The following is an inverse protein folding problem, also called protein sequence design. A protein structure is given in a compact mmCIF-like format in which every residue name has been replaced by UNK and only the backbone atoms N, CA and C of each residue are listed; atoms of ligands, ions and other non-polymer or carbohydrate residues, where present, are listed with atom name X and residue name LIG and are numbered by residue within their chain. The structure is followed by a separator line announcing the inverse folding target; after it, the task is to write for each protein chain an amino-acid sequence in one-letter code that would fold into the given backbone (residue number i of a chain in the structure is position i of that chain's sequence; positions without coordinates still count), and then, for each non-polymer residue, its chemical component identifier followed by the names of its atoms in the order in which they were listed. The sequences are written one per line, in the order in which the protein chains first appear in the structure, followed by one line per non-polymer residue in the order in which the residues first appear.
data_IF_929188721381
#
_entry.id   IF_929188721381
#
_cell.length_a   1.000
_cell.length_b   1.000
_cell.length_c   1.000
_cell.angle_alpha   90.00
_cell.angle_beta   90.00
_cell.angle_gamma   90.00
#
_symmetry.space_group_name_H-M   'P 1'
#
loop_
_entity.id
_entity.type
_entity.pdbx_description
1 polymer ?
#
# COMPACT_ATOMS: atom_id res chain seq x y z
N UNK A 1 -19.94 49.00 1.10
CA UNK A 1 -19.27 50.61 0.46
C UNK A 1 -18.08 51.11 0.85
N UNK A 2 -17.81 51.64 1.80
CA UNK A 2 -16.04 51.66 2.52
C UNK A 2 -15.06 50.83 2.26
N UNK A 3 -15.65 49.40 2.48
CA UNK A 3 -14.93 48.66 2.42
C UNK A 3 -14.43 48.04 1.03
N UNK A 4 -15.59 48.05 0.19
CA UNK A 4 -15.06 47.47 -0.98
C UNK A 4 -14.36 48.56 -1.76
N UNK A 5 -14.30 49.84 -1.53
CA UNK A 5 -13.13 50.94 -2.12
C UNK A 5 -11.72 50.38 -1.32
N UNK A 6 -11.78 50.19 -0.42
CA UNK A 6 -10.17 49.88 0.24
C UNK A 6 -9.71 48.19 -0.59
N UNK A 7 -10.29 47.45 -0.90
CA UNK A 7 -10.20 46.40 -1.16
C UNK A 7 -10.03 46.37 -2.82
N UNK A 8 -10.59 47.29 -3.61
CA UNK A 8 -10.50 47.93 -4.86
C UNK A 8 -9.22 48.66 -4.66
N UNK A 9 -8.64 49.63 -3.87
CA UNK A 9 -7.59 50.08 -3.78
C UNK A 9 -5.88 49.34 -3.76
N UNK A 10 -6.35 48.38 -2.73
CA UNK A 10 -5.55 47.37 -2.33
C UNK A 10 -5.39 46.24 -3.65
N UNK A 11 -6.15 45.92 -4.16
CA UNK A 11 -5.97 45.07 -5.62
C UNK A 11 -5.34 45.96 -6.29
N UNK A 12 -5.90 47.18 -7.06
CA UNK A 12 -4.84 48.32 -8.12
C UNK A 12 -3.24 48.23 -7.65
N UNK A 13 -3.48 48.41 -6.56
CA UNK A 13 -1.86 48.39 -5.67
C UNK A 13 -1.06 47.28 -6.16
N UNK A 14 -2.02 45.91 -5.42
CA UNK A 14 -0.96 44.87 -5.68
C UNK A 14 -1.11 44.39 -7.27
N UNK A 15 -1.77 44.68 -8.10
CA UNK A 15 -1.72 44.56 -9.81
C UNK A 15 -0.55 45.08 -10.16
N UNK A 16 -0.14 46.40 -9.64
CA UNK A 16 0.70 47.14 -10.38
C UNK A 16 2.11 46.72 -9.77
N UNK A 17 2.50 46.03 -8.67
CA UNK A 17 3.67 45.37 -8.26
C UNK A 17 3.73 44.48 -9.21
N UNK A 18 5.33 44.31 -9.49
CA UNK A 18 5.70 43.35 -10.63
C UNK A 18 5.74 41.77 -9.67
N UNK A 19 5.47 40.78 -10.35
CA UNK A 19 5.43 39.48 -9.41
C UNK A 19 6.86 39.09 -9.27
N UNK A 20 7.52 39.06 -7.81
CA UNK A 20 8.32 39.37 -6.95
C UNK A 20 8.44 37.93 -6.34
N UNK A 21 9.66 37.21 -6.62
CA UNK A 21 9.70 35.84 -5.67
C UNK A 21 9.73 35.82 -3.93
N UNK A 22 10.18 37.29 -3.81
CA UNK A 22 10.29 38.12 -2.40
C UNK A 22 9.09 37.57 -1.52
N UNK A 23 9.25 36.32 -0.75
CA UNK A 23 8.29 36.05 -0.07
C UNK A 23 8.60 37.51 1.15
N UNK A 24 7.07 37.63 1.87
CA UNK A 24 7.04 38.56 2.94
C UNK A 24 8.26 37.92 4.05
N UNK A 25 8.94 38.82 4.72
CA UNK A 25 10.10 38.91 5.83
C UNK A 25 8.79 37.70 6.92
N UNK A 26 9.54 36.65 7.52
CA UNK A 26 9.05 35.93 8.20
C UNK A 26 7.72 34.94 7.89
N UNK A 27 7.53 35.17 6.36
CA UNK A 27 6.44 34.24 6.25
C UNK A 27 6.53 32.74 6.63
N UNK A 28 7.90 32.14 6.16
CA UNK A 28 8.17 30.98 6.29
C UNK A 28 8.26 31.00 7.66
N UNK A 29 8.91 31.56 9.15
CA UNK A 29 8.63 31.69 9.77
C UNK A 29 7.13 31.37 10.43
N UNK A 30 6.41 32.07 10.35
CA UNK A 30 4.66 31.74 10.61
C UNK A 30 4.13 30.41 10.05
N UNK A 31 4.43 29.64 8.55
CA UNK A 31 4.25 29.09 8.24
C UNK A 31 4.86 27.36 9.18
N UNK A 32 6.08 27.45 9.38
CA UNK A 32 6.61 26.75 10.15
C UNK A 32 5.91 26.77 11.57
N UNK A 33 5.81 27.47 12.36
CA UNK A 33 4.82 27.86 13.72
C UNK A 33 3.45 27.45 13.32
N UNK A 34 2.89 27.63 12.22
CA UNK A 34 1.65 26.40 12.28
C UNK A 34 1.80 25.18 11.67
N UNK A 35 2.99 24.82 11.27
CA UNK A 35 3.14 23.46 10.91
C UNK A 35 3.65 22.56 12.36
N UNK A 36 4.19 23.27 13.00
CA UNK A 36 4.40 22.85 14.38
C UNK A 36 3.66 22.67 15.06
N UNK A 37 2.78 23.46 15.37
CA UNK A 37 1.00 22.99 16.34
C UNK A 37 0.25 22.75 15.21
N UNK A 38 0.09 22.14 14.54
CA UNK A 38 -0.52 21.37 14.03
C UNK A 38 -0.80 19.58 14.89
N UNK A 39 -1.28 19.11 15.28
CA UNK A 39 -0.91 18.31 16.18
C UNK A 39 -0.39 16.83 15.50
N UNK A 40 0.40 16.56 15.68
CA UNK A 40 1.33 15.67 15.25
C UNK A 40 0.50 14.50 14.73
N UNK A 41 1.04 14.42 13.70
CA UNK A 41 0.06 12.88 12.88
C UNK A 41 0.26 11.74 13.50
N UNK A 42 -0.25 11.85 14.99
CA UNK A 42 -0.27 10.40 15.35
C UNK A 42 -1.95 9.53 14.66
N UNK A 43 -1.41 7.90 14.91
CA UNK A 43 -2.27 7.17 14.46
C UNK A 43 -2.96 6.79 13.54
N UNK A 44 -2.47 7.70 12.62
CA UNK A 44 -2.89 7.23 11.09
C UNK A 44 -2.44 5.95 11.26
N UNK A 45 -1.53 5.70 10.68
CA UNK A 45 -0.87 4.77 10.19
C UNK A 45 -1.18 3.49 11.04
N UNK A 46 -1.18 4.24 12.34
CA UNK A 46 -1.39 2.54 13.46
C UNK A 46 -2.76 1.79 13.28
N UNK A 47 -3.98 3.43 13.23
CA UNK A 47 -5.21 2.79 12.74
C UNK A 47 -5.26 2.03 12.23
N UNK A 48 -4.96 2.75 10.59
CA UNK A 48 -5.30 1.23 9.38
C UNK A 48 -4.11 0.13 9.60
N UNK A 49 -3.13 0.15 9.95
CA UNK A 49 -2.42 -1.07 10.73
C UNK A 49 -3.52 -2.09 11.21
N UNK A 50 -4.18 -1.18 12.33
CA UNK A 50 -4.97 -2.64 12.84
C UNK A 50 -6.05 -2.65 12.15
N UNK A 51 -6.87 -1.74 11.39
CA UNK A 51 -7.68 -1.97 10.54
C UNK A 51 -7.51 -3.12 9.53
N UNK A 52 -6.31 -2.96 8.63
CA UNK A 52 -5.43 -4.34 8.02
C UNK A 52 -5.51 -5.63 8.78
N UNK A 53 -4.78 -5.63 9.75
CA UNK A 53 -4.91 -6.84 10.69
C UNK A 53 -6.45 -7.47 11.42
N UNK A 54 -7.53 -7.14 11.74
CA UNK A 54 -8.77 -7.24 11.57
C UNK A 54 -9.21 -7.61 10.18
N UNK A 55 -8.72 -7.78 9.19
CA UNK A 55 -9.25 -8.09 7.60
C UNK A 55 -8.40 -9.60 7.66
N UNK A 56 -6.94 -9.62 8.03
CA UNK A 56 -6.21 -10.87 7.84
C UNK A 56 -6.33 -12.15 8.94
N UNK A 57 -6.81 -11.56 9.84
CA UNK A 57 -7.01 -12.22 11.08
C UNK A 57 -8.51 -13.61 10.36
N UNK A 58 -9.46 -13.40 9.81
CA UNK A 58 -10.66 -14.20 9.33
C UNK A 58 -9.92 -14.59 8.19
N UNK A 59 -9.34 -14.08 7.10
CA UNK A 59 -8.78 -14.79 6.15
C UNK A 59 -7.63 -16.02 6.48
N UNK A 60 -6.79 -15.47 7.23
CA UNK A 60 -6.25 -16.36 7.47
C UNK A 60 -6.40 -17.66 8.14
N UNK A 61 -7.65 -17.15 9.16
CA UNK A 61 -8.11 -18.38 10.28
C UNK A 61 -9.08 -19.55 8.78
N UNK A 62 -9.59 -18.81 7.95
CA UNK A 62 -10.58 -19.85 6.89
C UNK A 62 -9.96 -20.82 5.95
N UNK A 63 -8.54 -19.72 5.84
CA UNK A 63 -7.47 -20.96 5.03
C UNK A 63 -7.30 -21.61 5.72
N UNK A 64 -6.46 -21.24 6.90
CA UNK A 64 -6.01 -22.79 7.42
C UNK A 64 -7.03 -23.80 7.97
N UNK A 65 -8.58 -23.49 8.06
CA UNK A 65 -9.44 -24.64 8.49
C UNK A 65 -9.72 -25.32 6.84
N UNK A 66 -9.53 -24.86 5.94
CA UNK A 66 -9.81 -25.14 4.80
C UNK A 66 -8.72 -26.66 4.31
N UNK A 67 -7.27 -25.95 4.96
CA UNK A 67 -6.01 -26.56 4.42
C UNK A 67 -6.12 -28.01 5.28
N UNK A 68 -6.34 -27.96 6.92
CA UNK A 68 -6.62 -28.64 7.87
C UNK A 68 -8.07 -29.86 7.35
N UNK A 69 -9.24 -29.33 6.94
CA UNK A 69 -10.17 -30.47 6.61
C UNK A 69 -9.51 -30.64 5.22
N UNK A 70 -8.81 -30.45 4.50
CA UNK A 70 -8.59 -30.90 3.32
C UNK A 70 -7.26 -32.32 3.52
N UNK A 71 -6.28 -31.62 4.72
CA UNK A 71 -4.88 -32.99 5.24
C UNK A 71 -6.18 -34.04 5.87
N UNK A 72 -7.44 -33.81 6.56
CA UNK A 72 -8.21 -34.62 7.23
C UNK A 72 -9.10 -35.45 6.57
N UNK A 73 -9.18 -35.35 5.14
CA UNK A 73 -10.28 -36.05 4.27
C UNK A 73 -9.68 -36.27 2.98
N UNK A 74 -8.10 -35.89 2.72
CA UNK A 74 -7.10 -36.70 1.70
C UNK A 74 -5.82 -37.34 2.62
N UNK A 75 -6.51 -38.44 2.72
CA UNK A 75 -5.29 -39.36 3.35
C UNK A 75 -4.04 -39.62 2.09
N UNK A 76 -2.86 -39.04 2.28
CA UNK A 76 -2.22 -38.44 1.38
C UNK A 76 -2.29 -39.31 0.15
N UNK A 77 -2.11 -38.28 -0.76
CA UNK A 77 -3.06 -39.19 -2.31
C UNK A 77 -1.67 -39.97 -2.83
N UNK A 78 -1.85 -40.76 -2.92
CA UNK A 78 -0.75 -41.66 -3.24
C UNK A 78 -0.19 -41.57 -4.55
N UNK A 79 -1.41 -41.40 -5.41
CA UNK A 79 -1.10 -40.95 -6.75
C UNK A 79 0.00 -39.78 -6.83
N UNK A 80 0.53 -38.98 -6.14
CA UNK A 80 1.70 -38.07 -6.15
C UNK A 80 2.77 -38.80 -6.36
N UNK A 81 2.91 -39.79 -5.19
CA UNK A 81 4.35 -40.17 -5.02
C UNK A 81 4.18 -41.37 -6.66
N UNK A 82 3.32 -41.73 -6.67
CA UNK A 82 3.06 -42.78 -8.00
C UNK A 82 3.46 -42.47 -9.23
N UNK A 83 2.70 -41.45 -9.48
CA UNK A 83 3.48 -40.21 -11.03
C UNK A 83 4.56 -39.76 -10.80
N UNK A 84 4.91 -39.36 -9.81
CA UNK A 84 6.62 -38.71 -9.64
C UNK A 84 7.54 -40.09 -9.70
N UNK A 85 7.54 -41.25 -9.52
CA UNK A 85 8.03 -42.86 -9.70
C UNK A 85 7.69 -42.96 -11.30
N UNK A 86 6.46 -42.98 -11.74
CA UNK A 86 5.84 -43.35 -13.26
C UNK A 86 6.81 -42.06 -14.17
N UNK A 87 7.00 -40.83 -13.95
CA UNK A 87 7.70 -39.83 -14.39
C UNK A 87 9.23 -40.03 -14.98
N UNK A 88 9.94 -40.53 -13.36
CA UNK A 88 11.53 -40.57 -13.97
C UNK A 88 11.63 -42.14 -14.26
N UNK A 89 10.44 -43.20 -14.35
CA UNK A 89 10.55 -44.39 -15.41
C UNK A 89 10.16 -43.60 -17.03
N UNK A 90 9.90 -43.17 -17.11
CA UNK A 90 8.89 -42.52 -18.81
C UNK A 90 10.88 -41.71 -18.99
N UNK A 91 11.31 -40.64 -18.11
CA UNK A 91 12.59 -40.16 -18.81
C UNK A 91 13.35 -40.59 -18.61
N UNK A 92 13.59 -41.95 -18.16
CA UNK A 92 14.72 -42.90 -18.21
C UNK A 92 14.56 -43.71 -18.96
N UNK A 93 13.78 -44.07 -19.79
CA UNK A 93 13.50 -45.15 -21.07
C UNK A 93 13.74 -44.02 -22.36
N UNK A 94 13.22 -42.50 -22.52
CA UNK A 94 13.53 -41.98 -23.47
C UNK A 94 14.73 -41.46 -23.48
N UNK A 95 15.76 -41.55 -22.79
CA UNK A 95 17.49 -41.35 -22.07
C UNK A 95 18.07 -42.75 -22.87
N UNK A 96 17.25 -43.96 -22.88
CA UNK A 96 18.13 -45.13 -23.31
C UNK A 96 17.49 -45.32 -24.65
N UNK A 97 16.44 -44.37 -25.52
CA UNK A 97 16.72 -44.51 -26.58
C UNK A 97 17.37 -43.53 -27.76
N UNK A 98 18.41 -44.64 -28.50
CA UNK A 98 19.10 -44.00 -29.21
C UNK A 98 18.16 -43.10 -30.12
N UNK A 99 18.12 -41.80 -30.18
CA UNK A 99 17.71 -40.88 -31.22
C UNK A 99 18.23 -41.57 -32.72
N UNK A 100 17.42 -42.23 -33.38
CA UNK A 100 17.26 -42.50 -35.08
C UNK A 100 17.09 -41.57 -35.40
#
# INVERSE_FOLDING_TARGET
MKLDQIIEKLLSTARKDQPSDRVPYAFEKRIMAQIADLPAVEDVWAAWSRLLWRAVAPCTAVAALTVVAWLSFSPAQPDRAVHDQELDEIVAMAIELPAE
#
